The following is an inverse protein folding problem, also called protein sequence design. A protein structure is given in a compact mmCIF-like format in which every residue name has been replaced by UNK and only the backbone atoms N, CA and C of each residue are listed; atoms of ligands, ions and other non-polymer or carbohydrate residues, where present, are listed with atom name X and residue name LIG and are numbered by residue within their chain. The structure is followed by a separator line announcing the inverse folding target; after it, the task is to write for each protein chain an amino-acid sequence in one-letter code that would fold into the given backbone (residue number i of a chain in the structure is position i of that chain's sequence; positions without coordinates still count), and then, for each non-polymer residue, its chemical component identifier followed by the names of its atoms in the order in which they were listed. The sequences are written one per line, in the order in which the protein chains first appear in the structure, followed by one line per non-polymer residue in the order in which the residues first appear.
data_IF_778409720616
#
_entry.id   IF_778409720616
#
_cell.length_a   1.000
_cell.length_b   1.000
_cell.length_c   1.000
_cell.angle_alpha   90.00
_cell.angle_beta   90.00
_cell.angle_gamma   90.00
#
_symmetry.space_group_name_H-M   'P 1'
#
loop_
_entity.id
_entity.type
_entity.pdbx_description
1 polymer ?
#
# COMPACT_ATOMS: atom_id res chain seq x y z
N UNK A 1 13.81 34.35 70.00
CA UNK A 1 13.86 34.67 71.58
C UNK A 1 13.27 34.50 72.00
N UNK A 2 13.23 33.57 73.40
CA UNK A 2 12.58 33.41 74.42
C UNK A 2 10.77 33.17 74.34
N UNK A 3 10.71 31.52 74.38
CA UNK A 3 10.38 31.24 75.76
C UNK A 3 9.29 31.55 76.63
N UNK A 4 8.48 30.40 76.82
CA UNK A 4 7.75 30.07 77.87
C UNK A 4 6.45 29.60 77.96
N UNK A 5 6.28 27.99 77.88
CA UNK A 5 6.18 27.50 79.42
C UNK A 5 4.33 27.05 79.82
N UNK A 6 4.30 26.11 79.59
CA UNK A 6 2.87 24.55 80.33
C UNK A 6 2.15 25.50 80.75
N UNK A 7 1.17 24.77 81.03
CA UNK A 7 0.54 24.50 82.62
C UNK A 7 -1.28 24.09 81.48
N UNK A 8 -1.34 22.90 82.26
CA UNK A 8 -2.30 21.96 83.26
C UNK A 8 -2.63 22.07 84.37
N UNK A 9 -3.02 21.26 85.31
CA UNK A 9 -4.84 20.29 84.64
C UNK A 9 -5.63 20.59 85.62
N UNK A 10 -6.83 20.07 85.20
CA UNK A 10 -7.91 19.41 86.58
C UNK A 10 -9.46 19.39 85.99
N UNK A 11 -9.97 18.20 85.52
CA UNK A 11 -10.83 17.19 86.45
C UNK A 11 -12.31 17.72 86.36
N UNK A 12 -13.39 17.36 86.38
CA UNK A 12 -14.32 16.08 86.69
C UNK A 12 -15.14 16.25 86.52
N UNK A 13 -15.78 14.63 86.02
CA UNK A 13 -17.31 14.01 86.10
C UNK A 13 -18.07 14.16 84.49
N UNK A 14 -18.60 12.97 84.25
CA UNK A 14 -19.42 11.87 84.89
C UNK A 14 -20.22 11.07 84.10
N UNK A 15 -19.88 10.47 83.94
CA UNK A 15 -21.01 9.22 83.51
C UNK A 15 -21.51 8.81 81.84
N UNK A 16 -21.65 8.16 81.60
CA UNK A 16 -21.82 6.51 81.28
C UNK A 16 -22.02 5.73 79.85
N UNK A 17 -22.50 4.57 80.09
CA UNK A 17 -23.05 3.42 78.96
C UNK A 17 -22.51 3.18 77.63
N UNK A 18 -21.81 2.10 77.93
CA UNK A 18 -21.46 1.33 76.65
C UNK A 18 -22.71 0.83 75.65
N UNK A 19 -22.98 -0.06 74.97
CA UNK A 19 -22.89 -1.58 74.62
C UNK A 19 -21.93 -1.52 73.54
N UNK A 20 -20.86 -2.74 73.67
CA UNK A 20 -20.16 -3.30 72.35
C UNK A 20 -21.05 -3.34 71.10
N UNK A 21 -20.97 -2.96 70.02
CA UNK A 21 -21.28 -3.79 68.98
C UNK A 21 -19.86 -4.55 68.27
N UNK A 22 -20.20 -5.49 67.66
CA UNK A 22 -19.44 -6.84 67.44
C UNK A 22 -18.87 -6.48 66.39
N UNK A 23 -17.67 -6.42 65.62
CA UNK A 23 -16.71 -6.38 64.40
C UNK A 23 -17.43 -7.75 64.06
N UNK A 24 -18.38 -6.98 62.53
CA UNK A 24 -18.25 -8.48 61.79
C UNK A 24 -17.74 -8.50 60.51
N UNK A 25 -16.50 -8.95 59.87
CA UNK A 25 -15.77 -8.84 58.45
C UNK A 25 -16.83 -8.89 57.36
N UNK A 26 -16.51 -7.47 56.62
CA UNK A 26 -17.22 -7.39 55.79
C UNK A 26 -16.90 -7.92 54.74
N UNK A 27 -17.20 -8.94 54.20
CA UNK A 27 -16.48 -9.63 53.03
C UNK A 27 -16.70 -9.26 51.99
N UNK A 28 -15.39 -8.53 51.38
CA UNK A 28 -15.01 -8.17 49.63
C UNK A 28 -15.66 -9.25 49.13
N UNK A 29 -16.81 -8.81 48.39
CA UNK A 29 -17.95 -9.88 47.61
C UNK A 29 -17.03 -9.74 46.03
N UNK A 30 -15.81 -10.34 45.75
CA UNK A 30 -15.48 -10.30 44.89
C UNK A 30 -16.29 -10.73 43.62
N UNK A 31 -17.42 -9.46 43.01
CA UNK A 31 -17.42 -10.09 42.02
C UNK A 31 -16.36 -10.35 40.31
N UNK A 32 -15.87 -11.82 40.77
CA UNK A 32 -15.52 -12.41 39.64
C UNK A 32 -16.27 -12.03 38.47
N UNK A 33 -16.25 -10.84 37.45
CA UNK A 33 -16.90 -10.54 36.31
C UNK A 33 -16.20 -11.47 35.32
N UNK A 34 -16.63 -12.34 35.31
CA UNK A 34 -16.57 -13.87 34.09
C UNK A 34 -16.91 -12.99 32.94
N UNK A 35 -16.50 -13.26 31.95
CA UNK A 35 -16.79 -12.51 30.69
C UNK A 35 -17.79 -12.97 30.39
N UNK A 36 -18.89 -12.18 29.95
CA UNK A 36 -20.08 -12.25 29.41
C UNK A 36 -20.07 -12.53 28.03
N UNK A 37 -20.59 -14.39 27.80
CA UNK A 37 -20.49 -14.88 26.64
C UNK A 37 -21.49 -13.55 25.24
N UNK A 38 -21.45 -13.07 24.77
CA UNK A 38 -21.51 -12.32 23.56
C UNK A 38 -23.19 -12.52 23.22
N UNK A 39 -24.25 -12.35 23.02
CA UNK A 39 -25.45 -12.68 22.64
C UNK A 39 -25.07 -12.92 20.92
N UNK A 40 -26.23 -14.08 20.20
CA UNK A 40 -25.89 -13.99 18.95
C UNK A 40 -26.18 -13.30 18.04
N UNK A 41 -26.85 -11.70 18.65
CA UNK A 41 -27.26 -10.60 17.92
C UNK A 41 -25.35 -9.76 17.76
N UNK A 42 -25.02 -9.96 19.01
CA UNK A 42 -23.67 -9.35 19.11
C UNK A 42 -22.28 -9.88 18.57
N UNK A 43 -22.70 -11.55 18.57
CA UNK A 43 -22.34 -12.67 17.65
C UNK A 43 -21.62 -11.94 16.51
N UNK A 44 -23.45 -11.55 15.63
CA UNK A 44 -23.85 -11.18 14.04
C UNK A 44 -22.82 -9.64 13.86
N UNK A 45 -23.22 -8.55 15.09
CA UNK A 45 -22.88 -7.78 14.51
C UNK A 45 -21.53 -7.49 14.73
N UNK A 46 -21.00 -7.84 15.51
CA UNK A 46 -19.14 -8.15 15.29
C UNK A 46 -18.73 -8.62 14.06
N UNK A 47 -19.43 -9.44 14.11
CA UNK A 47 -19.09 -10.01 12.01
C UNK A 47 -19.36 -9.19 11.23
N UNK A 48 -20.24 -8.55 11.59
CA UNK A 48 -20.73 -7.76 10.30
C UNK A 48 -19.80 -6.01 10.04
N UNK A 49 -19.05 -6.22 11.33
CA UNK A 49 -18.94 -4.72 11.65
C UNK A 49 -17.42 -4.59 10.92
N UNK A 50 -16.66 -5.15 10.23
CA UNK A 50 -15.54 -5.17 9.10
C UNK A 50 -16.23 -4.38 7.70
N UNK A 51 -17.27 -5.13 7.57
CA UNK A 51 -17.66 -4.89 6.19
C UNK A 51 -18.39 -3.43 6.06
N UNK A 52 -19.60 -2.84 7.54
CA UNK A 52 -20.15 -1.96 7.21
C UNK A 52 -19.13 -0.70 7.50
N UNK A 53 -18.07 -1.13 8.27
CA UNK A 53 -16.53 -0.05 7.70
C UNK A 53 -16.24 0.37 6.69
N UNK A 54 -16.02 -0.99 6.07
CA UNK A 54 -15.08 -1.19 4.72
C UNK A 54 -16.30 -0.56 3.63
N UNK A 55 -17.33 -0.27 3.44
CA UNK A 55 -18.56 0.02 3.39
C UNK A 55 -18.60 1.70 3.10
N UNK A 56 -18.73 1.95 4.86
CA UNK A 56 -18.89 2.94 4.72
C UNK A 56 -17.27 4.00 4.22
N UNK A 57 -16.18 3.07 4.41
CA UNK A 57 -14.90 3.49 4.11
C UNK A 57 -15.23 3.80 2.74
N UNK A 58 -15.33 2.86 1.57
CA UNK A 58 -15.70 3.03 -0.01
C UNK A 58 -16.70 4.19 -0.67
N UNK A 59 -18.12 4.63 0.54
CA UNK A 59 -19.05 5.26 0.62
C UNK A 59 -18.38 6.95 0.22
N UNK A 60 -17.28 7.40 0.91
CA UNK A 60 -17.04 8.34 1.74
C UNK A 60 -15.83 8.26 0.81
N UNK A 61 -15.00 7.82 0.13
CA UNK A 61 -13.82 7.97 -0.42
C UNK A 61 -14.34 8.27 -2.12
N UNK A 62 -15.35 7.58 -1.99
CA UNK A 62 -16.22 7.41 -3.75
C UNK A 62 -16.63 9.05 -3.93
N UNK A 63 -17.24 9.25 -2.53
CA UNK A 63 -18.09 10.71 -2.93
C UNK A 63 -16.97 11.79 -2.68
N UNK A 64 -15.74 11.59 -2.20
CA UNK A 64 -14.72 12.48 -1.57
C UNK A 64 -14.00 12.62 -3.29
N UNK A 65 -14.01 11.75 -4.23
CA UNK A 65 -13.66 11.75 -4.94
C UNK A 65 -14.25 12.51 -6.08
N UNK A 66 -15.58 11.96 -6.05
CA UNK A 66 -16.49 12.38 -7.38
C UNK A 66 -16.30 14.17 -6.96
N UNK A 67 -16.66 14.69 -5.47
CA UNK A 67 -16.33 16.04 -5.10
C UNK A 67 -15.04 16.91 -5.85
N UNK A 68 -13.86 15.77 -6.07
CA UNK A 68 -12.38 16.38 -6.29
C UNK A 68 -12.87 16.49 -7.91
N UNK A 69 -13.16 15.61 -8.69
CA UNK A 69 -13.43 15.63 -9.96
C UNK A 69 -14.30 16.41 -10.46
N UNK A 70 -15.44 17.24 -9.93
CA UNK A 70 -15.99 18.52 -9.76
C UNK A 70 -15.25 19.46 -9.98
N UNK A 71 -14.40 19.61 -8.96
CA UNK A 71 -13.36 21.15 -8.39
C UNK A 71 -12.38 20.60 -9.80
N UNK A 72 -11.96 19.59 -10.02
CA UNK A 72 -10.78 19.60 -11.33
C UNK A 72 -11.73 20.32 -12.74
N UNK A 73 -12.87 19.57 -12.88
CA UNK A 73 -13.61 19.82 -14.14
C UNK A 73 -14.00 21.81 -13.97
N UNK A 74 -14.70 22.07 -12.71
CA UNK A 74 -15.05 23.66 -12.75
C UNK A 74 -13.64 24.48 -12.55
N UNK A 75 -12.30 23.78 -12.42
CA UNK A 75 -10.84 24.41 -12.79
C UNK A 75 -10.20 24.48 -14.11
N UNK A 76 -11.22 23.87 -15.28
CA UNK A 76 -10.61 23.27 -16.08
C UNK A 76 -9.16 23.04 -16.37
N UNK A 77 -9.54 21.53 -14.98
CA UNK A 77 -8.65 20.96 -15.40
C UNK A 77 -6.56 21.40 -14.20
N UNK A 78 -7.09 22.61 -14.09
CA UNK A 78 -5.65 23.69 -12.89
C UNK A 78 -6.19 23.45 -12.08
N UNK A 79 -6.77 22.64 -11.42
CA UNK A 79 -7.38 22.58 -9.90
C UNK A 79 -5.67 21.83 -9.13
N UNK A 80 -4.78 22.42 -8.71
CA UNK A 80 -3.47 21.78 -7.45
C UNK A 80 -3.82 20.57 -7.31
N UNK A 81 -3.40 19.64 -7.03
CA UNK A 81 -4.09 18.89 -6.29
C UNK A 81 -2.60 18.10 -5.44
N UNK A 82 -2.94 17.69 -4.28
CA UNK A 82 -2.01 17.03 -3.48
C UNK A 82 -2.33 15.64 -4.12
N UNK A 83 -0.92 14.97 -3.23
CA UNK A 83 -0.47 13.15 -3.50
C UNK A 83 -1.60 12.88 -3.77
N UNK A 84 -2.14 12.62 -2.35
CA UNK A 84 -3.38 11.66 -1.54
C UNK A 84 -4.79 12.30 -2.59
N UNK A 85 -5.31 13.52 -2.78
CA UNK A 85 -6.10 13.50 -3.47
C UNK A 85 -6.09 12.92 -4.92
N UNK A 86 -4.77 13.05 -5.79
CA UNK A 86 -4.61 12.59 -7.05
C UNK A 86 -4.64 10.83 -6.67
N UNK A 87 -4.28 10.37 -6.01
CA UNK A 87 -4.32 8.98 -5.61
C UNK A 87 -6.16 8.47 -5.47
N UNK A 88 -6.48 9.55 -4.62
CA UNK A 88 -8.26 8.90 -4.26
C UNK A 88 -8.86 9.13 -6.02
N UNK A 89 -8.25 10.10 -6.92
CA UNK A 89 -9.01 10.32 -8.20
C UNK A 89 -8.85 8.99 -9.23
N UNK A 90 -7.72 8.48 -8.49
CA UNK A 90 -7.28 7.76 -9.76
C UNK A 90 -7.72 5.69 -8.80
N UNK A 91 -7.56 5.59 -8.00
CA UNK A 91 -7.82 4.39 -7.21
C UNK A 91 -9.33 4.16 -6.75
N UNK A 92 -10.32 5.59 -6.26
CA UNK A 92 -11.71 5.05 -6.44
C UNK A 92 -12.40 4.66 -7.20
N UNK A 93 -11.87 4.95 -8.98
CA UNK A 93 -13.18 4.51 -9.98
C UNK A 93 -12.25 2.70 -9.98
N UNK A 94 -11.34 2.16 -9.91
CA UNK A 94 -10.99 0.68 -10.06
C UNK A 94 -11.41 -0.18 -8.40
N UNK A 95 -11.77 0.98 -7.04
CA UNK A 95 -11.87 0.37 -6.04
C UNK A 95 -13.84 -0.18 -6.20
N UNK A 96 -14.17 0.58 -6.56
CA UNK A 96 -16.01 0.68 -7.04
C UNK A 96 -15.72 -0.71 -7.97
N UNK A 97 -15.56 -0.71 -9.18
CA UNK A 97 -15.13 -2.09 -10.23
C UNK A 97 -14.84 -2.99 -9.18
N UNK A 98 -13.69 -3.09 -8.91
CA UNK A 98 -13.70 -4.24 -7.56
C UNK A 98 -14.87 -4.68 -6.60
N UNK A 99 -15.78 -3.96 -6.40
CA UNK A 99 -16.86 -4.13 -5.61
C UNK A 99 -17.79 -4.78 -6.71
N UNK A 100 -17.92 -4.45 -7.82
CA UNK A 100 -19.37 -4.97 -8.64
C UNK A 100 -19.48 -6.65 -8.48
N UNK A 101 -18.55 -7.47 -8.79
CA UNK A 101 -18.81 -8.79 -8.21
C UNK A 101 -19.38 -9.34 -7.33
N UNK A 102 -19.84 -8.73 -6.38
CA UNK A 102 -19.81 -9.11 -4.81
C UNK A 102 -20.89 -8.14 -4.59
N UNK A 103 -21.42 -6.82 -5.34
CA UNK A 103 -22.77 -6.22 -5.64
C UNK A 103 -23.64 -6.70 -6.27
N UNK A 104 -23.26 -7.72 -7.48
CA UNK A 104 -24.19 -8.38 -8.55
C UNK A 104 -24.79 -9.49 -7.61
N UNK A 105 -24.05 -10.43 -6.48
CA UNK A 105 -25.10 -11.48 -5.43
C UNK A 105 -26.16 -10.58 -4.71
N UNK A 106 -26.30 -9.52 -4.43
CA UNK A 106 -27.03 -8.58 -3.50
C UNK A 106 -28.11 -8.91 -4.08
N UNK A 107 -28.11 -8.65 -5.69
CA UNK A 107 -29.30 -8.48 -6.81
C UNK A 107 -30.42 -9.62 -6.95
N UNK A 108 -29.59 -10.94 -6.61
CA UNK A 108 -30.12 -11.91 -6.45
C UNK A 108 -30.59 -12.37 -5.60
N UNK A 109 -32.22 -12.33 -5.08
CA UNK A 109 -32.69 -12.72 -3.60
C UNK A 109 -32.33 -14.06 -3.40
N UNK A 110 -32.17 -14.45 -2.13
CA UNK A 110 -31.31 -15.60 -1.19
C UNK A 110 -30.09 -15.74 -1.63
N UNK A 111 -29.52 -15.68 -2.54
CA UNK A 111 -28.05 -15.82 -3.48
C UNK A 111 -27.48 -14.63 -2.38
N UNK A 112 -27.56 -13.83 -2.63
CA UNK A 112 -27.25 -12.31 -1.71
C UNK A 112 -26.63 -12.64 -0.39
N UNK A 113 -26.74 -13.38 0.18
CA UNK A 113 -27.12 -13.98 1.46
C UNK A 113 -25.45 -14.85 2.12
N UNK A 114 -25.07 -15.23 0.29
CA UNK A 114 -23.85 -15.36 0.68
C UNK A 114 -22.60 -14.72 0.05
N UNK A 115 -23.34 -13.87 0.04
CA UNK A 115 -21.88 -12.18 -0.19
C UNK A 115 -21.09 -12.01 0.76
N UNK A 116 -21.62 -11.69 2.10
CA UNK A 116 -20.64 -11.37 2.96
C UNK A 116 -19.87 -12.69 3.10
N UNK A 117 -20.18 -14.18 3.02
CA UNK A 117 -19.00 -15.36 3.10
C UNK A 117 -18.19 -15.24 2.12
N UNK A 118 -18.27 -15.32 0.81
CA UNK A 118 -17.98 -14.90 -0.20
C UNK A 118 -16.74 -14.27 0.05
N UNK A 119 -17.06 -13.09 0.37
CA UNK A 119 -16.36 -11.71 0.68
C UNK A 119 -15.39 -12.05 1.86
N UNK A 120 -15.60 -12.83 3.03
CA UNK A 120 -14.66 -13.38 3.63
C UNK A 120 -13.98 -14.41 3.44
N UNK A 121 -14.28 -15.09 2.59
CA UNK A 121 -13.64 -16.20 1.96
C UNK A 121 -12.12 -15.90 1.18
N UNK A 122 -12.68 -15.15 -0.03
CA UNK A 122 -12.03 -14.30 -0.78
C UNK A 122 -11.97 -12.85 -0.64
N UNK A 123 -11.23 -11.99 0.64
CA UNK A 123 -11.69 -10.72 0.62
C UNK A 123 -10.30 -10.33 -0.55
N UNK A 124 -9.07 -11.11 -0.60
CA UNK A 124 -8.43 -10.25 -1.97
C UNK A 124 -8.84 -9.99 -2.92
N UNK A 125 -9.76 -11.05 -3.80
CA UNK A 125 -10.15 -10.97 -4.96
C UNK A 125 -11.54 -9.97 -5.07
N UNK A 126 -12.77 -10.46 -4.31
CA UNK A 126 -13.74 -9.41 -4.75
C UNK A 126 -13.79 -8.16 -3.14
N UNK A 127 -12.95 -7.84 -2.34
CA UNK A 127 -13.04 -6.94 -1.65
C UNK A 127 -12.00 -5.76 -1.98
N UNK A 128 -12.75 -4.97 -2.40
CA UNK A 128 -11.85 -3.57 -2.35
C UNK A 128 -10.99 -3.43 -0.46
N UNK A 129 -9.43 -2.30 -0.77
CA UNK A 129 -8.61 -2.69 0.09
C UNK A 129 -9.07 -1.76 1.60
N UNK A 130 -10.45 -1.16 1.59
CA UNK A 130 -11.42 -0.42 2.56
C UNK A 130 -11.16 -1.46 3.28
N UNK A 131 -11.76 -2.88 2.60
CA UNK A 131 -12.62 -3.80 3.87
C UNK A 131 -11.75 -4.84 4.33
N UNK A 132 -10.08 -4.77 3.58
CA UNK A 132 -9.22 -5.87 4.47
C UNK A 132 -8.32 -5.19 5.64
N UNK A 133 -8.28 -6.11 6.55
CA UNK A 133 -7.30 -5.86 7.91
C UNK A 133 -5.91 -5.45 7.83
N UNK A 134 -5.24 -4.49 8.64
CA UNK A 134 -3.66 -3.73 8.65
C UNK A 134 -2.68 -5.26 8.25
N UNK A 135 -3.37 -6.53 8.53
CA UNK A 135 -2.43 -7.64 8.95
C UNK A 135 -2.72 -8.31 7.09
N UNK A 136 -4.00 -7.84 6.76
CA UNK A 136 -4.69 -8.64 5.15
C UNK A 136 -3.84 -7.28 4.35
N UNK A 137 -3.89 -6.02 4.45
CA UNK A 137 -3.18 -5.58 3.63
C UNK A 137 -1.37 -6.02 3.36
N UNK A 138 -0.75 -5.42 4.19
CA UNK A 138 1.00 -5.61 3.85
C UNK A 138 0.76 -7.31 3.24
N UNK A 139 -0.24 -8.41 3.69
CA UNK A 139 0.23 -9.89 3.01
C UNK A 139 -0.31 -9.42 1.26
N UNK A 140 -1.63 -8.71 1.40
CA UNK A 140 -1.87 -8.85 -0.01
C UNK A 140 -1.20 -7.79 -1.02
N UNK A 141 -0.30 -7.21 -0.51
CA UNK A 141 0.55 -6.12 -1.22
C UNK A 141 1.44 -6.92 -1.53
N UNK A 142 2.09 -7.72 -0.79
CA UNK A 142 3.52 -8.70 -0.73
C UNK A 142 3.29 -9.50 -1.73
N UNK A 143 1.96 -10.67 -1.12
CA UNK A 143 1.61 -11.30 -2.67
C UNK A 143 1.74 -10.75 -3.97
N UNK A 144 0.83 -9.35 -4.32
CA UNK A 144 0.75 -9.35 -5.43
C UNK A 144 1.85 -8.45 -6.16
N UNK A 145 2.94 -7.90 -5.61
CA UNK A 145 4.31 -8.38 -5.98
C UNK A 145 5.22 -9.16 -6.36
N UNK A 146 4.98 -9.96 -5.40
CA UNK A 146 5.24 -11.63 -5.58
C UNK A 146 4.67 -12.41 -6.55
N UNK A 147 3.54 -12.38 -6.92
CA UNK A 147 2.97 -12.83 -8.49
C UNK A 147 3.73 -11.92 -9.46
N UNK A 148 3.62 -10.55 -9.62
CA UNK A 148 3.95 -9.70 -10.46
C UNK A 148 5.47 -10.00 -10.70
N UNK A 149 6.34 -10.20 -9.56
CA UNK A 149 7.60 -10.80 -10.16
C UNK A 149 8.31 -11.54 -10.79
N UNK A 150 7.05 -12.54 -10.61
CA UNK A 150 7.04 -14.43 -11.13
C UNK A 150 7.26 -13.44 -12.78
N UNK A 151 7.18 -12.51 -13.44
CA UNK A 151 7.07 -12.11 -15.18
C UNK A 151 8.28 -12.02 -15.31
N UNK A 152 9.21 -11.09 -14.40
CA UNK A 152 10.38 -10.24 -14.48
C UNK A 152 11.88 -11.26 -15.15
N UNK A 153 12.11 -12.73 -14.79
CA UNK A 153 12.99 -12.93 -15.76
C UNK A 153 12.66 -13.32 -16.58
N UNK A 154 11.38 -13.58 -17.51
CA UNK A 154 10.87 -13.36 -18.88
C UNK A 154 10.69 -12.00 -19.61
N UNK A 155 10.90 -11.24 -18.61
CA UNK A 155 10.77 -9.76 -18.99
C UNK A 155 12.31 -9.17 -19.49
N UNK A 156 13.25 -10.05 -18.90
CA UNK A 156 14.78 -9.22 -19.06
C UNK A 156 15.14 -10.51 -19.92
N UNK A 157 14.90 -11.88 -19.78
CA UNK A 157 14.66 -12.57 -21.32
C UNK A 157 14.49 -11.24 -22.76
N UNK A 158 13.49 -11.35 -22.33
CA UNK A 158 13.03 -10.47 -23.55
C UNK A 158 13.59 -9.10 -23.88
N UNK A 159 14.16 -8.13 -23.40
CA UNK A 159 14.73 -7.29 -23.17
C UNK A 159 16.19 -7.75 -24.02
N UNK A 160 16.79 -9.06 -24.09
CA UNK A 160 17.92 -9.02 -24.27
C UNK A 160 17.96 -9.98 -25.71
N UNK A 161 16.66 -10.14 -26.07
CA UNK A 161 16.22 -10.10 -27.23
C UNK A 161 16.67 -8.37 -28.84
N UNK A 162 16.53 -7.76 -27.56
CA UNK A 162 16.48 -6.97 -28.82
C UNK A 162 17.70 -6.27 -29.06
N UNK A 163 18.06 -5.92 -30.28
CA UNK A 163 19.11 -5.88 -31.01
C UNK A 163 19.88 -4.25 -30.65
N UNK A 164 20.55 -3.82 -30.29
CA UNK A 164 21.52 -2.97 -29.81
C UNK A 164 22.33 -2.53 -30.29
N UNK A 165 23.03 -1.29 -30.58
CA UNK A 165 24.33 -1.53 -31.22
C UNK A 165 25.41 -0.79 -30.31
N UNK A 166 25.06 -0.76 -28.99
CA UNK A 166 26.27 0.01 -27.84
C UNK A 166 26.15 -1.60 -26.91
N UNK A 167 25.56 -2.66 -26.95
CA UNK A 167 25.13 -3.67 -26.04
C UNK A 167 25.48 -3.30 -24.50
N UNK A 168 25.04 -2.16 -24.14
CA UNK A 168 25.33 -1.42 -22.51
C UNK A 168 24.21 -2.41 -21.62
N UNK A 169 23.12 -2.60 -21.67
CA UNK A 169 22.39 -3.34 -20.98
C UNK A 169 22.69 -5.28 -21.01
N UNK A 170 23.58 -5.51 -21.84
CA UNK A 170 24.03 -6.77 -21.85
C UNK A 170 25.31 -6.47 -20.31
N UNK A 171 26.16 -5.47 -21.02
CA UNK A 171 27.45 -5.19 -20.11
C UNK A 171 26.97 -5.40 -18.74
N UNK A 172 25.91 -4.21 -18.34
CA UNK A 172 25.55 -3.59 -17.21
C UNK A 172 25.24 -5.10 -15.75
N UNK A 173 24.07 -5.81 -16.83
CA UNK A 173 24.03 -7.28 -16.22
C UNK A 173 24.58 -8.30 -15.82
N UNK A 174 25.67 -8.50 -16.79
CA UNK A 174 26.94 -9.30 -17.04
C UNK A 174 27.68 -8.37 -15.82
N UNK A 175 28.05 -7.55 -15.13
CA UNK A 175 28.77 -7.19 -14.45
C UNK A 175 27.63 -7.16 -12.91
N UNK A 176 26.27 -6.98 -12.88
CA UNK A 176 25.63 -7.32 -11.49
C UNK A 176 25.65 -8.31 -11.12
N UNK A 177 25.79 -9.50 -12.16
CA UNK A 177 25.54 -10.59 -12.21
C UNK A 177 26.78 -11.26 -11.59
N UNK A 178 28.13 -10.45 -11.99
CA UNK A 178 29.50 -11.01 -11.42
C UNK A 178 29.78 -10.43 -10.23
N UNK A 179 28.86 -9.40 -9.40
CA UNK A 179 29.58 -8.76 -8.14
C UNK A 179 28.19 -9.32 -7.19
N UNK A 180 27.13 -10.20 -7.91
CA UNK A 180 26.50 -11.03 -6.92
C UNK A 180 25.12 -10.61 -6.31
N UNK A 181 24.55 -9.31 -6.61
CA UNK A 181 23.88 -8.06 -7.05
C UNK A 181 22.04 -8.79 -7.01
N UNK A 182 22.81 -9.46 -8.07
CA UNK A 182 21.19 -10.29 -8.81
C UNK A 182 20.54 -9.37 -9.86
N UNK A 183 20.61 -8.27 -9.58
CA UNK A 183 20.02 -6.88 -10.62
C UNK A 183 20.96 -5.51 -10.20
N UNK A 184 20.39 -4.64 -11.40
CA UNK A 184 20.88 -3.33 -11.36
C UNK A 184 20.58 -2.40 -9.79
N UNK A 185 21.58 -1.55 -9.46
CA UNK A 185 20.88 -0.38 -9.03
C UNK A 185 20.29 0.20 -9.76
N UNK A 186 18.84 1.02 -8.93
CA UNK A 186 17.90 1.78 -9.98
C UNK A 186 18.51 3.12 -10.37
N UNK A 187 19.69 3.94 -9.81
CA UNK A 187 20.75 4.65 -11.02
C UNK A 187 20.80 4.37 -12.07
N UNK A 188 21.18 3.01 -12.18
CA UNK A 188 22.04 2.05 -13.36
C UNK A 188 21.07 1.88 -14.09
N UNK A 189 19.88 2.10 -13.57
CA UNK A 189 18.67 1.46 -14.98
C UNK A 189 18.34 2.88 -15.21
N UNK A 190 18.60 4.01 -14.81
CA UNK A 190 18.10 5.31 -15.71
C UNK A 190 19.06 5.60 -16.45
N UNK A 191 20.41 4.96 -16.40
CA UNK A 191 21.20 4.87 -17.13
C UNK A 191 21.09 4.94 -18.78
N UNK A 192 19.80 3.46 -18.87
CA UNK A 192 19.62 3.01 -20.20
C UNK A 192 18.41 3.67 -20.74
N UNK A 193 17.84 5.13 -20.36
CA UNK A 193 17.07 5.26 -21.37
C UNK A 193 17.01 5.76 -22.62
N UNK A 194 18.49 6.45 -22.96
CA UNK A 194 18.54 5.69 -24.93
C UNK A 194 18.23 4.69 -25.29
N UNK A 195 18.11 3.26 -24.70
CA UNK A 195 17.49 2.07 -25.01
C UNK A 195 16.03 2.46 -24.74
N UNK A 196 15.67 2.68 -24.28
CA UNK A 196 14.10 2.90 -23.71
C UNK A 196 13.21 3.63 -24.15
N UNK A 197 14.22 4.71 -24.90
CA UNK A 197 13.40 5.52 -25.74
C UNK A 197 13.89 4.97 -27.68
N UNK A 198 14.63 4.31 -27.48
CA UNK A 198 14.82 3.68 -28.82
C UNK A 198 14.40 2.32 -29.16
N UNK A 199 15.51 1.25 -29.09
CA UNK A 199 14.53 -0.06 -29.78
C UNK A 199 13.89 -0.53 -28.44
N UNK A 200 13.98 -0.37 -27.23
CA UNK A 200 13.19 -0.72 -26.12
C UNK A 200 11.78 0.04 -25.88
N UNK A 201 12.17 1.13 -26.68
CA UNK A 201 10.71 1.66 -26.34
C UNK A 201 9.07 1.06 -26.61
N UNK A 202 8.23 1.32 -25.67
CA UNK A 202 6.89 0.95 -25.82
C UNK A 202 6.15 0.52 -26.98
N UNK A 203 5.81 1.19 -27.56
CA UNK A 203 5.47 0.66 -29.39
C UNK A 203 7.04 0.39 -30.33
N UNK A 204 7.71 0.07 -29.80
CA UNK A 204 8.05 -0.99 -30.85
C UNK A 204 8.83 -2.45 -29.92
N UNK A 205 7.86 -2.60 -28.92
CA UNK A 205 8.22 -3.98 -28.04
C UNK A 205 7.20 -5.06 -29.36
N UNK A 206 7.94 -6.13 -29.19
CA UNK A 206 6.93 -7.32 -29.93
C UNK A 206 5.69 -7.36 -29.13
N UNK A 207 4.44 -8.03 -29.64
CA UNK A 207 3.35 -8.34 -29.03
C UNK A 207 3.57 -9.50 -27.80
N UNK A 208 4.45 -10.65 -27.89
CA UNK A 208 4.69 -11.33 -26.53
C UNK A 208 5.30 -10.15 -25.53
N UNK A 209 5.86 -9.39 -25.55
CA UNK A 209 7.10 -8.48 -24.64
C UNK A 209 5.41 -7.75 -23.92
N UNK A 210 4.92 -7.01 -24.91
CA UNK A 210 3.83 -6.36 -24.53
C UNK A 210 2.79 -6.55 -23.66
N UNK A 211 2.28 -8.58 -24.03
CA UNK A 211 1.38 -9.11 -23.06
C UNK A 211 2.02 -9.30 -21.84
N UNK A 212 3.22 -9.73 -21.69
CA UNK A 212 4.19 -10.10 -20.27
C UNK A 212 3.91 -9.19 -19.36
N UNK A 213 4.43 -7.52 -19.94
CA UNK A 213 4.25 -6.41 -19.36
C UNK A 213 2.65 -6.45 -18.86
N UNK A 214 1.94 -6.40 -20.14
CA UNK A 214 0.41 -6.54 -18.74
C UNK A 214 -0.07 -7.04 -17.96
N UNK A 215 0.11 -8.27 -18.08
CA UNK A 215 0.18 -9.47 -17.04
C UNK A 215 0.66 -9.43 -16.08
N UNK A 216 2.20 -8.70 -15.77
CA UNK A 216 3.15 -8.36 -14.44
C UNK A 216 2.50 -6.91 -13.41
N UNK A 217 1.40 -5.96 -15.06
CA UNK A 217 1.12 -4.72 -14.70
C UNK A 217 -0.46 -5.06 -14.19
N UNK A 218 -1.17 -5.89 -14.13
CA UNK A 218 -2.38 -6.22 -14.70
C UNK A 218 -3.06 -5.19 -13.16
N UNK A 219 -4.54 -4.60 -13.29
CA UNK A 219 -4.89 -3.80 -12.91
C UNK A 219 -5.60 -4.77 -11.71
N UNK A 220 -6.03 -6.06 -11.88
CA UNK A 220 -6.37 -6.56 -11.27
C UNK A 220 -5.47 -8.10 -10.85
N UNK A 221 -4.34 -8.59 -10.72
CA UNK A 221 -4.25 -9.94 -10.76
C UNK A 221 -4.62 -10.94 -11.18
N UNK A 222 -6.10 -11.02 -10.09
CA UNK A 222 -6.69 -12.43 -10.02
C UNK A 222 -7.47 -12.76 -11.41
N UNK A 223 -7.72 -11.67 -12.48
CA UNK A 223 -8.46 -11.63 -13.63
C UNK A 223 -7.46 -11.11 -14.53
N UNK A 224 -5.66 -11.40 -14.10
CA UNK A 224 -5.15 -10.92 -15.45
C UNK A 224 -5.08 -11.64 -16.84
N UNK A 225 -5.48 -13.04 -16.79
CA UNK A 225 -6.10 -13.72 -18.10
C UNK A 225 -6.94 -12.95 -18.85
N UNK A 226 -7.90 -11.90 -18.61
CA UNK A 226 -8.53 -11.46 -19.58
C UNK A 226 -7.94 -10.54 -20.08
N UNK A 227 -6.32 -10.26 -19.94
CA UNK A 227 -5.57 -9.13 -20.67
C UNK A 227 -5.25 -9.88 -22.08
N UNK A 228 -4.96 -11.22 -22.22
CA UNK A 228 -4.96 -11.91 -23.27
C UNK A 228 -5.84 -11.90 -24.22
N UNK A 229 -7.36 -11.19 -23.94
CA UNK A 229 -8.16 -10.60 -25.19
C UNK A 229 -8.02 -9.32 -25.41
N UNK A 230 -7.52 -8.89 -24.96
CA UNK A 230 -7.40 -7.25 -25.56
C UNK A 230 -5.98 -7.20 -26.72
N UNK A 231 -6.13 -6.46 -27.85
CA UNK A 231 -5.50 -6.09 -28.60
C UNK A 231 -4.07 -5.60 -27.83
N UNK A 232 -2.99 -5.58 -28.66
CA UNK A 232 -1.14 -4.62 -28.27
C UNK A 232 -1.87 -3.36 -28.48
N UNK A 233 -2.27 -2.62 -29.17
CA UNK A 233 -2.10 -1.42 -28.98
C UNK A 233 -3.53 -0.52 -27.87
N UNK A 234 -4.32 -1.49 -27.43
CA UNK A 234 -4.91 -1.17 -25.85
C UNK A 234 -4.07 -1.42 -24.84
N UNK A 235 -3.26 -2.45 -24.94
CA UNK A 235 -2.56 -3.08 -23.38
C UNK A 235 -1.22 -1.52 -23.41
N UNK A 236 -0.75 -1.69 -24.89
CA UNK A 236 0.35 -0.59 -24.71
C UNK A 236 -0.24 0.92 -24.65
N UNK A 237 -1.84 1.35 -24.54
CA UNK A 237 -1.86 2.41 -23.95
C UNK A 237 -2.41 2.77 -22.91
N UNK A 238 -3.01 1.22 -22.38
CA UNK A 238 -3.33 1.29 -20.85
C UNK A 238 -1.78 1.38 -20.34
N UNK A 239 -1.19 0.42 -20.37
CA UNK A 239 0.49 0.26 -19.43
C UNK A 239 1.37 2.19 -20.06
N UNK A 240 0.97 2.61 -20.88
CA UNK A 240 1.23 3.69 -21.00
C UNK A 240 1.12 5.02 -20.51
N UNK A 241 -0.59 5.13 -20.13
CA UNK A 241 -1.57 5.96 -19.18
C UNK A 241 -1.04 5.54 -17.32
N UNK A 242 -0.62 3.96 -17.45
CA UNK A 242 -0.26 4.02 -16.15
C UNK A 242 0.78 3.96 -15.74
N UNK A 243 1.81 3.98 -16.80
CA UNK A 243 3.13 5.40 -16.18
C UNK A 243 2.80 6.32 -16.23
N UNK A 244 2.13 7.39 -17.12
CA UNK A 244 1.99 8.48 -16.50
C UNK A 244 1.45 8.91 -15.82
N UNK A 245 0.42 8.24 -15.31
CA UNK A 245 -0.02 8.01 -13.58
C UNK A 245 1.26 7.68 -12.78
N UNK A 246 1.75 7.14 -12.64
CA UNK A 246 2.98 6.64 -11.74
C UNK A 246 4.19 7.64 -11.71
N UNK A 247 4.52 8.57 -13.06
CA UNK A 247 5.59 9.20 -13.17
C UNK A 247 5.30 10.90 -12.74
N UNK A 248 3.54 11.15 -12.71
CA UNK A 248 2.94 11.98 -11.77
C UNK A 248 3.30 11.72 -10.41
N UNK A 249 2.94 10.44 -9.60
CA UNK A 249 3.74 10.14 -8.51
C UNK A 249 4.59 10.67 -8.16
N UNK A 250 5.70 10.29 -8.40
CA UNK A 250 7.41 9.80 -8.62
C UNK A 250 7.70 11.79 -8.24
N UNK A 251 7.05 12.45 -9.55
CA UNK A 251 7.33 13.90 -9.02
C UNK A 251 6.54 14.55 -7.71
N UNK A 252 5.52 14.14 -7.39
CA UNK A 252 4.69 14.50 -6.15
C UNK A 252 6.49 13.91 -5.16
N UNK A 253 6.24 12.69 -4.98
CA UNK A 253 7.21 12.13 -4.01
C UNK A 253 8.90 12.70 -4.33
N UNK A 254 9.44 13.27 -4.88
CA UNK A 254 10.57 13.95 -5.44
C UNK A 254 10.28 15.94 -4.79
N UNK A 255 8.96 15.75 -4.91
CA UNK A 255 8.57 17.33 -4.48
C UNK A 255 8.34 17.19 -2.81
N UNK A 256 7.54 16.45 -2.31
CA UNK A 256 6.82 16.28 -0.51
C UNK A 256 8.29 15.56 0.41
N UNK A 257 8.74 14.76 -0.56
CA UNK A 257 10.23 13.49 0.19
C UNK A 257 8.84 12.32 0.47
N UNK A 258 9.73 11.41 0.74
CA UNK A 258 9.05 10.11 1.07
C UNK A 258 8.92 9.84 3.13
N UNK A 259 10.18 10.78 4.21
CA UNK A 259 10.02 10.62 5.32
C UNK A 259 9.03 10.45 6.28
N UNK A 260 7.94 11.42 5.77
CA UNK A 260 6.81 11.52 6.76
C UNK A 260 5.49 10.33 6.06
N UNK A 261 5.82 9.44 5.31
CA UNK A 261 4.75 8.37 4.77
C UNK A 261 4.21 7.25 5.79
N UNK A 262 3.41 7.09 5.99
CA UNK A 262 2.74 5.96 6.59
C UNK A 262 2.95 4.73 5.98
N UNK A 263 3.05 3.80 6.85
CA UNK A 263 2.89 2.05 6.09
C UNK A 263 2.38 1.64 5.35
N UNK A 264 1.07 2.20 5.22
CA UNK A 264 0.15 1.56 3.87
C UNK A 264 0.62 2.60 2.84
N UNK A 265 0.87 4.17 2.89
CA UNK A 265 1.29 4.76 1.64
C UNK A 265 2.80 4.14 1.40
N UNK A 266 3.68 4.30 2.01
CA UNK A 266 4.64 2.84 1.26
C UNK A 266 4.70 1.75 0.65
N UNK A 267 3.48 1.09 1.37
CA UNK A 267 3.27 0.10 0.89
C UNK A 267 2.84 -0.02 -0.50
N UNK A 268 1.66 1.14 -0.57
CA UNK A 268 1.37 0.97 -1.70
C UNK A 268 2.10 1.67 -2.81
N UNK A 269 2.88 2.39 -2.62
CA UNK A 269 3.88 3.51 -3.37
C UNK A 269 4.85 2.44 -4.21
N UNK A 270 5.22 1.19 -2.98
CA UNK A 270 6.11 0.49 -3.86
C UNK A 270 5.48 -0.46 -4.17
N UNK A 271 4.43 -0.94 -4.43
CA UNK A 271 3.73 -2.06 -4.98
C UNK A 271 2.88 -1.41 -6.44
N UNK A 272 2.68 -0.35 -6.26
CA UNK A 272 2.28 0.10 -7.61
C UNK A 272 3.65 0.12 -8.35
N UNK A 273 4.95 0.27 -8.15
CA UNK A 273 6.16 0.31 -9.08
C UNK A 273 6.67 -1.01 -9.24
N UNK A 274 5.81 -2.05 -8.34
CA UNK A 274 6.52 -3.42 -8.49
C UNK A 274 7.65 -3.73 -7.67
N UNK A 275 8.17 -2.84 -6.58
CA UNK A 275 9.32 -2.97 -6.11
C UNK A 275 9.31 -4.32 -4.77
N UNK A 276 10.04 -5.34 -4.95
CA UNK A 276 9.98 -6.78 -4.68
C UNK A 276 11.18 -6.32 -3.27
N UNK A 277 10.27 -5.86 -1.98
CA UNK A 277 11.25 -5.45 -0.84
C UNK A 277 10.20 -6.44 0.10
N UNK A 278 10.44 -6.06 1.55
CA UNK A 278 9.91 -6.73 2.72
C UNK A 278 8.92 -5.58 3.07
N UNK A 279 7.34 -6.28 2.92
CA UNK A 279 6.48 -5.33 3.09
C UNK A 279 6.07 -5.47 4.39
N UNK A 280 5.49 -4.02 5.34
CA UNK A 280 5.01 -4.42 6.68
C UNK A 280 6.31 -3.60 7.34
N UNK A 281 7.60 -3.05 6.95
CA UNK A 281 8.37 -2.81 7.67
C UNK A 281 9.19 -1.25 6.70
N UNK A 282 8.89 -0.12 7.75
CA UNK A 282 8.27 1.20 7.20
C UNK A 282 10.10 1.81 6.92
N UNK A 283 11.03 1.63 7.35
CA UNK A 283 12.47 1.64 6.92
C UNK A 283 12.81 0.93 5.81
N UNK A 284 12.57 -0.25 5.57
CA UNK A 284 12.93 -0.85 4.27
C UNK A 284 12.07 -0.86 2.73
N UNK A 285 10.85 -0.49 2.92
CA UNK A 285 9.98 0.04 2.42
C UNK A 285 10.26 1.52 1.60
N UNK A 286 11.06 2.53 2.91
CA UNK A 286 11.42 3.66 2.50
C UNK A 286 12.53 3.73 1.62
N UNK A 287 13.59 2.64 2.25
CA UNK A 287 14.63 2.55 1.69
C UNK A 287 14.79 2.40 0.23
N UNK A 288 14.05 1.09 -0.24
CA UNK A 288 13.34 1.29 -1.76
C UNK A 288 12.86 1.70 -2.06
N UNK A 289 11.93 2.72 -1.81
CA UNK A 289 11.45 3.51 -2.44
C UNK A 289 12.43 4.83 -2.79
N UNK A 290 13.31 5.02 -2.08
CA UNK A 290 14.57 6.06 -2.11
C UNK A 290 15.59 5.94 -3.03
N UNK A 291 15.84 4.17 -2.94
CA UNK A 291 16.64 3.87 -4.23
C UNK A 291 15.73 4.22 -5.82
N UNK A 292 14.15 3.47 -5.57
CA UNK A 292 13.94 3.90 -6.96
C UNK A 292 14.09 5.50 -7.52
N UNK A 293 13.34 6.52 -6.30
CA UNK A 293 13.58 7.91 -6.63
C UNK A 293 14.80 8.20 -7.22
N UNK A 294 16.05 7.57 -6.93
CA UNK A 294 17.23 8.10 -7.61
C UNK A 294 17.33 7.56 -9.28
N UNK A 295 16.69 6.68 -9.53
CA UNK A 295 16.54 7.18 -11.01
C UNK A 295 16.59 8.49 -11.66
N UNK A 296 15.52 9.41 -10.67
CA UNK A 296 15.75 10.86 -11.18
C UNK A 296 16.71 11.43 -10.79
N UNK A 297 17.62 12.70 -11.30
CA UNK A 297 18.25 13.75 -10.86
C UNK A 297 17.99 14.65 -9.84
N UNK A 298 18.05 13.91 -8.18
CA UNK A 298 17.27 14.67 -7.20
C UNK A 298 17.96 15.96 -6.97
N UNK A 299 18.89 16.56 -7.75
CA UNK A 299 20.07 17.33 -7.43
C UNK A 299 19.53 18.83 -7.94
N UNK A 300 18.94 18.32 -9.48
CA UNK A 300 18.59 19.66 -10.32
C UNK A 300 17.07 18.91 -10.43
N UNK A 301 16.12 18.78 -9.71
CA UNK A 301 15.24 18.56 -10.12
C UNK A 301 14.06 19.76 -9.74
N UNK A 302 13.29 20.26 -10.12
CA UNK A 302 12.40 21.18 -10.46
C UNK A 302 10.80 21.08 -11.09
N UNK A 303 9.70 20.87 -10.36
CA UNK A 303 8.23 20.30 -10.67
C UNK A 303 7.61 21.36 -11.87
N UNK A 304 8.04 23.08 -11.54
CA UNK A 304 8.23 24.23 -12.01
C UNK A 304 8.69 24.32 -13.82
N UNK A 305 10.16 24.27 -13.23
CA UNK A 305 11.25 24.69 -14.05
C UNK A 305 11.79 23.59 -14.85
N UNK A 306 11.90 22.29 -14.17
CA UNK A 306 12.98 20.89 -14.59
C UNK A 306 12.03 19.55 -14.49
N UNK A 307 10.73 19.55 -14.82
CA UNK A 307 10.59 18.57 -14.80
C UNK A 307 10.92 17.24 -15.77
N UNK A 308 11.50 16.22 -14.61
CA UNK A 308 12.03 15.07 -15.37
C UNK A 308 10.92 13.81 -15.45
N UNK A 309 10.79 13.17 -16.80
CA UNK A 309 10.21 12.36 -16.81
C UNK A 309 10.91 11.10 -17.93
N UNK A 310 10.88 9.89 -17.17
CA UNK A 310 11.56 8.41 -17.58
C UNK A 310 10.53 8.11 -18.72
N UNK A 311 11.33 7.19 -19.70
CA UNK A 311 10.64 6.43 -20.30
C UNK A 311 9.39 5.71 -20.09
N UNK A 312 8.57 5.54 -20.38
CA UNK A 312 7.20 4.71 -19.84
C UNK A 312 7.50 2.82 -19.86
N UNK A 313 8.19 2.77 -21.03
CA UNK A 313 9.37 1.35 -20.87
C UNK A 313 10.24 1.20 -20.05
N UNK A 314 10.92 1.96 -20.18
CA UNK A 314 11.72 2.13 -18.94
C UNK A 314 11.41 1.58 -17.37
N UNK A 315 9.83 2.95 -16.88
CA UNK A 315 9.46 2.34 -15.70
C UNK A 315 8.57 0.93 -15.53
N UNK A 316 8.46 0.70 -16.45
CA UNK A 316 7.52 -1.05 -16.98
C UNK A 316 8.71 -2.04 -16.39
N UNK A 317 9.81 -1.51 -16.85
CA UNK A 317 10.96 -2.56 -16.66
C UNK A 317 11.93 -2.32 -15.30
N UNK A 318 11.95 -1.06 -14.93
CA UNK A 318 13.28 -0.71 -13.55
C UNK A 318 13.05 -1.88 -12.78
N UNK A 319 11.13 -2.51 -12.28
CA UNK A 319 11.54 -3.68 -11.37
C UNK A 319 11.98 -4.86 -11.96
N UNK A 320 12.13 -5.11 -12.62
CA UNK A 320 12.63 -6.31 -13.06
C UNK A 320 14.09 -6.50 -13.86
N UNK A 321 14.84 -5.19 -13.94
CA UNK A 321 16.38 -5.02 -14.10
C UNK A 321 16.49 -4.55 -12.39
N UNK A 322 16.21 -3.78 -11.92
CA UNK A 322 16.70 -3.69 -10.41
C UNK A 322 16.59 -4.69 -9.20
N UNK A 323 17.92 -4.85 -8.42
CA UNK A 323 17.70 -5.08 -7.10
C UNK A 323 18.05 -3.86 -6.10
N UNK A 324 16.48 -3.75 -5.60
CA UNK A 324 16.25 -3.01 -4.10
C UNK A 324 17.03 -3.68 -2.84
N UNK A 325 17.19 -3.03 -2.30
CA UNK A 325 18.10 -3.68 -0.88
C UNK A 325 17.04 -4.01 -0.16
N UNK A 326 17.40 -5.31 0.41
CA UNK A 326 16.54 -6.21 1.27
C UNK A 326 17.31 -5.85 2.63
N UNK A 327 17.24 -4.81 3.05
CA UNK A 327 18.15 -4.92 4.53
C UNK A 327 18.29 -6.48 4.71
N UNK A 328 18.88 -6.35 5.58
CA UNK A 328 19.69 -7.84 6.13
C UNK A 328 18.90 -8.32 7.46
N UNK A 329 18.28 -9.20 7.34
CA UNK A 329 18.09 -9.62 8.70
C UNK A 329 19.30 -10.41 9.07
N UNK A 330 19.79 -9.67 10.09
CA UNK A 330 20.68 -10.26 11.18
C UNK A 330 20.36 -11.13 11.61
N UNK A 331 21.16 -12.36 10.84
CA UNK A 331 20.97 -13.79 11.20
C UNK A 331 21.54 -13.69 12.78
N UNK A 332 20.71 -13.48 13.25
CA UNK A 332 20.94 -14.08 14.90
C UNK A 332 20.93 -15.66 14.98
N UNK A 333 21.79 -16.25 14.25
CA UNK A 333 22.10 -17.60 14.91
C UNK A 333 23.20 -17.82 15.24
N UNK A 334 23.20 -17.42 16.81
CA UNK A 334 24.20 -18.11 17.33
C UNK A 334 23.64 -19.14 18.68
#
# INVERSE_FOLDING_TARGET
MLSSVLRAPALRGNRSLYPALLSSPSTARYQSSAPKELSLYQKLQKWLQPFVAGSKGLYLENKEAWALRRRVKESNGQARLTRREMMLLRQAHRDLLKSLPLLAFFCVPLLGYAGPLLGYQFPKQLLPWQFWRPDQKTQFFQEDVETRAKTYPELAQLLLQIEHKDGMLQEMLALAKKAGDGGLHPTQVAELTPFFEGPAALHALSSKHIHVLAEGSALFPSFAVLNKLLMQSQLEKRLGRRMEELSVDDQQLLKEGVDDLSLNELEFACQERGIVTRYGEIETLRDALKEWLSMYDTDHFDPETNPQRLPSSLLLHAPALSNFAKQGVMDTTV
#
